data_IF_872153472962
#
_entry.id   IF_872153472962
#
_cell.length_a   1.000
_cell.length_b   1.000
_cell.length_c   1.000
_cell.angle_alpha   90.00
_cell.angle_beta   90.00
_cell.angle_gamma   90.00
#
_symmetry.space_group_name_H-M   'P 1'
#
loop_
_entity.id
_entity.type
_entity.pdbx_description
1 polymer ?
#
# COMPACT_ATOMS: atom_id res chain seq x y z
N UNK A 1 -20.21 -6.21 -21.16
CA UNK A 1 -19.70 -5.73 -19.72
C UNK A 1 -20.28 -4.99 -19.16
N UNK A 2 -21.14 -5.45 -18.06
CA UNK A 2 -22.64 -5.08 -17.28
C UNK A 2 -21.20 -3.89 -16.40
N UNK A 3 -21.18 -2.17 -16.76
CA UNK A 3 -20.82 -1.55 -15.96
C UNK A 3 -21.42 -1.62 -14.96
N UNK A 4 -20.20 -2.33 -14.00
CA UNK A 4 -20.54 -2.44 -11.94
C UNK A 4 -20.79 -0.59 -11.33
N UNK A 5 -21.14 -0.63 -10.90
CA UNK A 5 -21.31 1.07 -9.84
C UNK A 5 -20.31 1.19 -9.57
N UNK A 6 -19.45 1.77 -9.46
CA UNK A 6 -18.24 2.17 -8.40
C UNK A 6 -18.54 1.91 -7.04
N UNK A 7 -18.24 0.96 -6.12
CA UNK A 7 -18.94 0.80 -4.62
C UNK A 7 -17.90 2.49 -4.01
N UNK A 8 -19.08 3.18 -3.88
CA UNK A 8 -18.29 3.76 -2.93
C UNK A 8 -17.99 3.69 -2.23
N UNK A 9 -16.47 3.85 -1.60
CA UNK A 9 -16.00 3.36 -0.20
C UNK A 9 -16.17 4.85 0.91
N UNK A 10 -16.42 5.12 2.44
CA UNK A 10 -16.65 6.21 2.63
C UNK A 10 -14.86 6.66 2.46
N UNK A 11 -14.88 7.52 2.15
CA UNK A 11 -13.84 8.72 2.07
C UNK A 11 -13.18 9.42 2.81
N UNK A 12 -11.86 9.28 3.38
CA UNK A 12 -11.28 9.97 4.52
C UNK A 12 -11.36 8.82 5.80
N UNK A 13 -10.69 9.48 6.59
CA UNK A 13 -10.85 8.26 7.55
C UNK A 13 -9.30 8.25 8.17
N UNK A 14 -8.95 7.55 9.60
CA UNK A 14 -7.57 7.17 10.15
C UNK A 14 -7.12 5.90 9.03
N UNK A 15 -6.19 6.05 9.12
CA UNK A 15 -5.37 4.85 8.44
C UNK A 15 -4.06 4.02 9.24
N UNK A 16 -4.21 2.96 9.35
CA UNK A 16 -3.04 2.56 9.86
C UNK A 16 -1.95 2.07 9.08
N UNK A 17 -0.38 1.31 8.87
CA UNK A 17 0.22 0.19 8.40
C UNK A 17 0.97 -0.44 9.29
N UNK A 18 0.82 -1.61 9.77
CA UNK A 18 1.28 -2.22 10.71
C UNK A 18 1.52 -3.84 10.13
N UNK A 19 3.37 -3.90 10.71
CA UNK A 19 3.76 -5.61 10.61
C UNK A 19 3.96 -6.30 11.75
N UNK A 20 3.67 -5.69 12.69
CA UNK A 20 3.67 -6.61 13.73
C UNK A 20 2.47 -7.12 13.80
N UNK A 21 2.23 -8.20 14.97
CA UNK A 21 1.30 -9.15 15.30
C UNK A 21 0.29 -9.01 16.32
N UNK A 22 0.64 -8.16 17.13
CA UNK A 22 -0.23 -7.49 18.21
C UNK A 22 -1.44 -6.02 17.68
N UNK A 23 -1.34 -5.57 18.95
CA UNK A 23 -2.37 -3.82 19.19
C UNK A 23 -3.80 -4.30 18.44
N UNK A 24 -4.20 -5.37 18.44
CA UNK A 24 -5.50 -5.56 17.72
C UNK A 24 -6.88 -4.71 18.05
N UNK A 25 -6.75 -4.44 19.73
CA UNK A 25 -7.73 -3.19 20.05
C UNK A 25 -7.21 -2.26 19.88
N UNK A 26 -5.90 -1.70 19.74
CA UNK A 26 -5.70 -0.02 19.45
C UNK A 26 -5.79 0.32 17.92
N UNK A 27 -5.73 -0.80 16.99
CA UNK A 27 -5.97 -1.04 15.50
C UNK A 27 -7.42 -1.05 15.05
N UNK A 28 -8.29 -1.08 16.35
CA UNK A 28 -9.71 -1.21 16.48
C UNK A 28 -10.43 0.68 15.86
N UNK A 29 -9.23 1.30 16.52
CA UNK A 29 -9.53 3.30 16.13
C UNK A 29 -9.05 3.53 14.81
N UNK A 30 -8.99 2.46 13.84
CA UNK A 30 -8.22 2.87 12.39
C UNK A 30 -9.58 2.50 11.40
N UNK A 31 -10.09 3.22 10.64
CA UNK A 31 -10.96 2.79 9.64
C UNK A 31 -10.37 1.81 8.76
N UNK A 32 -9.44 1.64 8.76
CA UNK A 32 -8.11 0.99 7.58
C UNK A 32 -6.76 0.34 7.99
N UNK A 33 -6.76 -0.57 8.37
CA UNK A 33 -5.46 -1.56 8.75
C UNK A 33 -4.59 -1.94 7.56
N UNK A 34 -3.82 -1.70 7.38
CA UNK A 34 -2.63 -2.78 6.37
C UNK A 34 -1.39 -3.75 7.24
N UNK A 35 -2.28 -4.70 7.09
CA UNK A 35 -1.16 -6.01 7.95
C UNK A 35 -0.35 -7.29 6.61
N UNK A 36 0.41 -7.70 7.33
CA UNK A 36 0.96 -9.07 7.28
C UNK A 36 0.21 -9.61 7.39
N UNK A 37 -0.47 -10.11 6.08
CA UNK A 37 -1.95 -11.14 6.19
C UNK A 37 -1.64 -12.60 6.93
N UNK A 38 -0.68 -13.53 6.27
CA UNK A 38 -0.43 -14.74 7.37
C UNK A 38 0.08 -14.14 8.58
N UNK A 39 0.44 -13.28 9.15
CA UNK A 39 0.72 -12.98 10.79
C UNK A 39 -0.53 -13.02 11.77
N UNK A 40 -1.77 -12.94 11.19
CA UNK A 40 -2.71 -12.98 11.75
C UNK A 40 -3.95 -13.96 11.69
N UNK A 41 -4.83 -14.46 12.94
CA UNK A 41 -5.67 -15.33 12.76
C UNK A 41 -6.88 -14.84 11.97
N UNK A 42 -7.81 -15.72 11.87
CA UNK A 42 -9.19 -15.32 11.51
C UNK A 42 -9.83 -14.71 12.26
N UNK A 43 -9.84 -15.32 13.46
CA UNK A 43 -10.54 -14.03 14.81
C UNK A 43 -9.72 -13.07 14.82
N UNK A 44 -8.28 -12.61 15.05
CA UNK A 44 -8.15 -11.61 14.40
C UNK A 44 -8.38 -10.43 13.63
N UNK A 45 -8.94 -11.07 12.10
CA UNK A 45 -9.63 -10.36 11.31
C UNK A 45 -10.99 -10.26 11.35
N UNK A 46 -11.02 -11.43 12.13
CA UNK A 46 -13.12 -10.92 12.49
C UNK A 46 -13.46 -9.91 13.46
N UNK A 47 -12.47 -9.99 14.40
CA UNK A 47 -12.63 -8.83 15.26
C UNK A 47 -12.85 -7.24 14.74
N UNK A 48 -11.25 -7.27 13.75
CA UNK A 48 -11.45 -5.74 13.21
C UNK A 48 -12.69 -5.89 12.77
N UNK A 49 -13.17 -6.56 11.42
CA UNK A 49 -14.19 -6.41 11.15
C UNK A 49 -15.54 -5.96 11.49
N UNK A 50 -15.83 -6.84 12.69
CA UNK A 50 -16.91 -6.33 13.36
C UNK A 50 -16.82 -5.02 14.37
N UNK A 51 -15.57 -4.57 14.41
CA UNK A 51 -15.30 -3.25 15.13
C UNK A 51 -15.53 -2.25 14.12
N UNK A 52 -16.04 -2.69 12.99
CA UNK A 52 -16.41 -1.40 11.77
C UNK A 52 -14.84 -1.45 11.19
N UNK A 53 -13.78 -2.21 11.59
CA UNK A 53 -12.51 -1.72 10.75
C UNK A 53 -12.48 -2.48 9.84
N UNK A 54 -11.55 -2.09 8.42
CA UNK A 54 -11.42 -2.24 7.48
C UNK A 54 -9.82 -3.05 6.80
N UNK A 55 -9.86 -4.26 7.26
CA UNK A 55 -8.32 -5.08 7.38
C UNK A 55 -8.21 -5.19 5.56
N UNK A 56 -7.01 -4.91 5.44
CA UNK A 56 -6.42 -4.49 4.20
C UNK A 56 -4.80 -5.55 3.62
N UNK A 57 -5.37 -6.63 3.35
CA UNK A 57 -3.86 -7.61 3.31
C UNK A 57 -2.80 -6.85 2.33
N UNK A 58 -1.07 -7.05 2.62
CA UNK A 58 -0.51 -6.69 2.09
C UNK A 58 -0.07 -7.74 1.23
N UNK A 59 0.00 -7.03 -0.23
CA UNK A 59 0.64 -7.82 -1.53
C UNK A 59 1.65 -7.17 -2.21
N UNK A 60 2.83 -7.60 -2.12
CA UNK A 60 3.79 -7.33 -3.00
C UNK A 60 3.20 -7.53 -4.38
N UNK A 61 3.28 -6.85 -5.45
CA UNK A 61 3.21 -7.23 -7.01
C UNK A 61 4.47 -7.41 -7.77
N UNK A 62 5.54 -7.05 -7.78
CA UNK A 62 6.80 -7.24 -8.43
C UNK A 62 8.04 -7.74 -7.64
N UNK A 63 8.12 -8.26 -6.62
CA UNK A 63 8.88 -8.94 -5.53
C UNK A 63 8.58 -9.68 -4.76
N UNK A 64 8.67 -11.18 -5.05
CA UNK A 64 8.60 -12.20 -4.16
C UNK A 64 9.36 -12.63 -3.31
N UNK A 65 9.15 -13.09 -2.14
CA UNK A 65 9.90 -13.59 -0.97
C UNK A 65 10.24 -15.24 -0.87
N UNK A 66 9.26 -15.44 -1.80
CA UNK A 66 9.20 -17.03 -1.52
C UNK A 66 9.97 -18.10 -1.69
N UNK A 67 10.05 -19.25 -1.77
CA UNK A 67 11.14 -20.10 -2.24
C UNK A 67 11.20 -19.90 -4.04
N UNK A 68 12.23 -20.30 -4.59
CA UNK A 68 12.97 -20.23 -5.73
C UNK A 68 11.16 -20.64 -6.71
N UNK A 69 11.53 -20.03 -7.42
CA UNK A 69 10.27 -20.22 -8.84
C UNK A 69 10.60 -19.76 -10.25
N UNK A 70 9.86 -20.49 -11.09
CA UNK A 70 10.54 -19.72 -12.65
C UNK A 70 10.23 -18.12 -12.74
N UNK A 71 9.33 -17.51 -12.48
CA UNK A 71 8.96 -16.42 -12.51
C UNK A 71 9.80 -15.42 -11.77
N UNK A 72 11.17 -16.05 -11.02
CA UNK A 72 11.93 -14.99 -10.05
C UNK A 72 13.22 -15.03 -10.73
N UNK A 73 13.57 -13.37 -11.15
CA UNK A 73 14.46 -13.07 -11.68
C UNK A 73 15.86 -13.46 -10.45
N UNK A 74 17.07 -12.80 -11.63
CA UNK A 74 18.20 -13.64 -10.42
C UNK A 74 19.02 -12.28 -10.06
N UNK A 75 18.14 -11.50 -9.92
CA UNK A 75 18.07 -9.90 -9.30
C UNK A 75 17.22 -9.80 -7.72
N UNK A 76 17.81 -9.13 -6.76
CA UNK A 76 16.62 -9.06 -5.90
C UNK A 76 17.06 -7.59 -5.81
N UNK A 77 15.81 -6.75 -4.71
CA UNK A 77 15.78 -5.98 -3.75
C UNK A 77 17.13 -5.53 -3.19
N UNK A 78 17.89 -4.97 -3.17
CA UNK A 78 18.88 -4.74 -2.05
C UNK A 78 18.71 -3.76 -1.13
N UNK A 79 17.52 -3.29 -0.52
CA UNK A 79 16.88 -2.52 0.08
C UNK A 79 16.15 -3.20 1.05
N UNK A 80 15.20 -4.91 0.65
CA UNK A 80 14.54 -4.97 1.17
C UNK A 80 14.45 -6.94 1.03
N UNK A 81 15.26 -6.85 -0.11
CA UNK A 81 15.50 -8.64 0.09
C UNK A 81 14.66 -9.27 -1.14
N UNK A 82 13.40 -9.21 -1.14
CA UNK A 82 12.95 -9.78 -2.54
C UNK A 82 13.24 -10.15 -3.49
N UNK A 83 13.10 -10.77 -4.21
CA UNK A 83 13.47 -11.16 -5.47
C UNK A 83 12.44 -10.74 -6.50
N UNK A 84 13.19 -9.71 -7.37
CA UNK A 84 11.99 -9.32 -8.47
C UNK A 84 11.56 -10.58 -9.59
N UNK A 85 10.39 -10.22 -9.92
CA UNK A 85 9.72 -11.22 -10.72
C UNK A 85 9.39 -10.50 -12.46
N UNK A 86 9.48 -11.43 -13.18
CA UNK A 86 8.83 -11.51 -14.65
C UNK A 86 7.16 -11.06 -14.07
N UNK A 87 6.74 -10.27 -14.33
CA UNK A 87 5.31 -9.64 -13.77
C UNK A 87 4.51 -10.42 -14.69
N UNK A 88 5.08 -10.37 -15.95
CA UNK A 88 3.67 -11.00 -17.38
C UNK A 88 3.80 -12.53 -16.97
N UNK A 89 4.35 -13.38 -15.90
CA UNK A 89 4.48 -14.32 -16.06
C UNK A 89 3.07 -14.86 -15.44
N UNK A 90 2.42 -15.76 -16.31
CA UNK A 90 1.29 -16.77 -16.20
C UNK A 90 1.36 -16.93 -14.65
N UNK A 91 2.19 -18.35 -14.53
CA UNK A 91 2.65 -18.05 -12.57
C UNK A 91 2.85 -17.79 -11.51
N UNK A 92 3.01 -16.65 -11.72
CA UNK A 92 3.25 -15.09 -11.20
C UNK A 92 1.88 -14.77 -10.41
N UNK A 93 1.19 -14.25 -11.59
CA UNK A 93 0.04 -13.52 -11.42
C UNK A 93 -0.71 -14.97 -10.79
N UNK A 94 -1.06 -15.99 -11.10
CA UNK A 94 -1.91 -16.74 -11.04
C UNK A 94 -1.30 -17.35 -8.68
N UNK A 95 -0.18 -16.89 -8.73
CA UNK A 95 0.28 -16.73 -7.63
C UNK A 95 -0.35 -15.75 -6.16
N UNK A 96 0.03 -14.91 -7.37
CA UNK A 96 -0.84 -13.46 -6.54
C UNK A 96 -2.37 -13.16 -6.44
N UNK A 97 -3.03 -13.97 -7.35
CA UNK A 97 -4.46 -14.05 -7.28
C UNK A 97 -5.13 -15.17 -6.37
N UNK A 98 -4.54 -15.91 -6.25
CA UNK A 98 -4.49 -17.14 -5.28
C UNK A 98 -4.19 -16.92 -3.79
N UNK A 99 -3.34 -16.08 -3.55
CA UNK A 99 -3.40 -15.61 -1.90
C UNK A 99 -4.02 -14.09 -1.83
N UNK A 100 -4.69 -13.49 -2.89
CA UNK A 100 -5.56 -12.79 -2.67
C UNK A 100 -6.97 -13.24 -1.92
N UNK A 101 -7.30 -14.06 -2.89
CA UNK A 101 -8.21 -15.33 -2.82
C UNK A 101 -8.59 -15.91 -1.57
N UNK A 102 -7.36 -16.39 -1.38
CA UNK A 102 -6.95 -16.79 0.37
C UNK A 102 -7.08 -15.69 1.17
N UNK A 103 -6.81 -14.98 0.93
CA UNK A 103 -6.46 -13.93 2.47
C UNK A 103 -8.43 -13.02 2.43
N UNK A 104 -9.01 -12.92 1.26
CA UNK A 104 -10.19 -12.68 1.21
C UNK A 104 -11.24 -13.69 2.36
N UNK A 105 -11.33 -14.79 2.31
CA UNK A 105 -11.67 -15.89 2.66
C UNK A 105 -11.31 -15.80 4.36
N UNK A 106 -9.92 -15.96 4.71
CA UNK A 106 -9.80 -15.21 6.35
C UNK A 106 -10.78 -14.25 6.59
N UNK A 107 -10.92 -13.42 6.06
CA UNK A 107 -12.01 -12.40 6.34
C UNK A 107 -11.19 -10.97 5.62
N UNK A 108 -10.40 -10.26 5.06
CA UNK A 108 -9.80 -9.43 4.51
C UNK A 108 -10.73 -8.71 3.82
N UNK A 109 -10.78 -7.59 3.70
CA UNK A 109 -12.06 -6.55 3.08
C UNK A 109 -11.45 -5.80 2.00
N UNK A 110 -9.67 -6.07 1.72
CA UNK A 110 -9.24 -5.23 0.79
C UNK A 110 -7.87 -5.65 0.86
N UNK A 111 -6.83 -5.40 -0.29
CA UNK A 111 -5.51 -5.38 -0.12
C UNK A 111 -4.97 -4.00 -0.74
N UNK A 112 -3.72 -4.24 0.18
CA UNK A 112 -1.95 -2.87 -0.04
C UNK A 112 -1.65 -3.51 -1.01
N UNK A 113 -1.35 -3.03 -2.16
CA UNK A 113 -0.88 -3.53 -3.30
C UNK A 113 0.80 -2.91 -3.36
N UNK A 114 1.50 -3.19 -3.49
CA UNK A 114 3.24 -2.60 -2.97
C UNK A 114 4.11 -3.36 -4.09
N UNK A 115 5.09 -2.35 -4.08
CA UNK A 115 6.21 -2.38 -5.03
C UNK A 115 6.23 -2.19 -6.71
N UNK A 116 4.93 -0.77 -6.78
CA UNK A 116 4.46 -0.51 -7.61
C UNK A 116 5.20 0.22 -8.73
N UNK A 117 6.70 0.65 -8.07
CA UNK A 117 7.46 1.67 -8.95
C UNK A 117 8.33 0.34 -9.82
N UNK A 118 8.25 -0.56 -10.36
CA UNK A 118 8.98 -1.53 -11.46
C UNK A 118 9.49 -0.06 -12.94
N UNK A 119 8.84 0.85 -12.59
CA UNK A 119 9.16 1.98 -14.14
C UNK A 119 11.04 2.11 -13.48
N UNK A 120 11.24 2.27 -12.13
CA UNK A 120 12.59 2.79 -11.79
C UNK A 120 13.87 1.58 -12.53
N UNK A 121 13.43 0.22 -12.18
CA UNK A 121 14.07 -1.01 -12.62
C UNK A 121 13.92 -1.81 -13.56
N UNK A 122 12.40 -2.31 -14.25
CA UNK A 122 12.42 -3.18 -15.22
C UNK A 122 10.91 -2.66 -15.80
N UNK A 123 11.00 -1.35 -16.56
CA UNK A 123 10.03 -0.54 -17.34
C UNK A 123 9.10 -1.47 -18.38
N UNK A 124 9.71 -2.30 -18.86
CA UNK A 124 8.82 -2.96 -20.06
C UNK A 124 8.06 -3.70 -19.21
N UNK A 125 7.78 -4.33 -17.92
CA UNK A 125 6.86 -4.54 -17.20
C UNK A 125 5.71 -3.82 -16.68
N UNK A 126 5.56 -2.58 -16.93
CA UNK A 126 4.63 -1.83 -16.50
C UNK A 126 3.41 -2.17 -17.18
N UNK A 127 3.07 -2.65 -18.39
CA UNK A 127 2.14 -3.28 -18.56
C UNK A 127 1.49 -4.50 -18.34
N UNK A 128 2.16 -5.06 -18.04
CA UNK A 128 1.88 -6.26 -17.81
C UNK A 128 1.41 -6.33 -15.87
N UNK A 129 2.48 -5.59 -15.30
CA UNK A 129 1.57 -4.87 -13.85
C UNK A 129 0.17 -4.12 -13.69
N UNK A 130 0.18 -3.04 -14.78
CA UNK A 130 -1.19 -2.80 -15.01
C UNK A 130 -2.67 -3.97 -15.00
N UNK A 131 -1.86 -4.61 -15.98
CA UNK A 131 -3.08 -5.75 -16.44
C UNK A 131 -3.06 -6.83 -15.18
N UNK A 132 -1.82 -7.10 -14.07
CA UNK A 132 -2.31 -7.77 -12.85
C UNK A 132 -3.30 -6.72 -12.14
N UNK A 133 -3.04 -5.49 -11.77
CA UNK A 133 -3.71 -5.30 -10.96
C UNK A 133 -5.21 -4.90 -11.82
N UNK A 134 -5.54 -4.68 -12.80
CA UNK A 134 -6.87 -5.03 -13.38
C UNK A 134 -7.35 -6.57 -13.02
N UNK A 135 -6.69 -7.27 -13.08
CA UNK A 135 -6.97 -8.74 -12.58
C UNK A 135 -7.44 -8.88 -11.06
N UNK A 136 -6.61 -8.22 -10.53
CA UNK A 136 -6.52 -8.36 -8.68
C UNK A 136 -8.25 -7.58 -8.87
N UNK A 137 -8.09 -6.48 -9.10
CA UNK A 137 -9.78 -5.69 -9.20
C UNK A 137 -10.67 -6.52 -9.60
N UNK A 138 -10.57 -6.84 -11.06
CA UNK A 138 -11.78 -7.80 -11.34
C UNK A 138 -12.00 -9.14 -10.15
N UNK A 139 -11.42 -9.77 -9.35
CA UNK A 139 -11.38 -10.89 -8.77
C UNK A 139 -11.80 -10.45 -7.58
N UNK A 140 -11.34 -8.95 -6.51
CA UNK A 140 -11.47 -9.18 -4.90
C UNK A 140 -12.60 -8.24 -5.17
N UNK A 141 -13.27 -7.55 -6.35
CA UNK A 141 -14.19 -6.56 -6.08
C UNK A 141 -15.80 -7.25 -5.33
N UNK A 142 -15.94 -6.01 -4.67
CA UNK A 142 -16.38 -4.99 -4.24
C UNK A 142 -15.02 -4.48 -3.19
N UNK A 143 -13.99 -5.28 -2.81
CA UNK A 143 -13.24 -5.25 -1.87
C UNK A 143 -12.25 -3.71 -1.96
N UNK A 144 -12.00 -3.41 -1.11
CA UNK A 144 -10.82 -1.98 -1.09
C UNK A 144 -9.45 -2.12 -1.81
N UNK A 145 -9.16 -1.52 -2.49
CA UNK A 145 -7.73 -1.77 -3.18
C UNK A 145 -6.87 0.03 -3.13
N UNK A 146 -5.77 -0.44 -2.17
CA UNK A 146 -4.98 0.82 -2.04
C UNK A 146 -3.58 0.65 -2.30
N UNK A 147 -3.26 1.18 -3.67
CA UNK A 147 -2.16 1.22 -4.47
C UNK A 147 -0.71 2.11 -3.24
N UNK A 148 0.55 1.16 -2.91
CA UNK A 148 1.70 1.99 -3.08
C UNK A 148 2.33 2.62 -4.05
N UNK A 149 1.98 4.25 -3.82
CA UNK A 149 2.96 5.14 -5.50
C UNK A 149 2.30 4.09 -5.95
N UNK A 150 3.18 3.74 -7.22
CA UNK A 150 2.29 3.26 -8.72
C UNK A 150 2.51 4.63 -10.02
N UNK A 151 3.46 5.92 -9.42
CA UNK A 151 3.26 6.79 -10.29
C UNK A 151 3.34 6.16 -11.85
N UNK A 152 3.84 5.77 -12.17
CA UNK A 152 4.88 5.14 -13.56
C UNK A 152 2.72 4.71 -14.34
N UNK A 153 1.90 4.04 -13.36
CA UNK A 153 0.50 3.46 -14.06
C UNK A 153 -0.55 4.30 -14.02
N UNK A 154 0.19 5.88 -13.61
CA UNK A 154 -0.92 6.87 -13.77
C UNK A 154 -1.04 7.35 -15.13
N UNK A 155 -2.40 7.86 -15.18
CA UNK A 155 -3.59 7.96 -14.42
C UNK A 155 -4.54 6.47 -14.57
N UNK A 156 -4.16 5.38 -15.48
CA UNK A 156 -5.10 4.46 -15.79
C UNK A 156 -4.82 3.57 -14.45
N UNK A 157 -4.27 3.59 -13.34
CA UNK A 157 -3.82 3.22 -12.42
C UNK A 157 -5.11 3.70 -11.55
N UNK A 158 -5.57 4.79 -11.43
CA UNK A 158 -6.51 5.68 -10.71
C UNK A 158 -8.07 5.09 -11.28
N UNK A 159 -8.14 4.15 -12.07
CA UNK A 159 -9.31 3.52 -12.53
C UNK A 159 -9.52 2.30 -11.85
N UNK A 160 -8.62 1.80 -11.29
CA UNK A 160 -8.26 -0.03 -10.68
C UNK A 160 -8.36 0.18 -9.27
N UNK A 161 -7.95 1.54 -8.83
CA UNK A 161 -7.85 1.33 -7.20
C UNK A 161 -8.70 2.35 -6.70
N UNK A 162 -8.75 2.28 -5.25
CA UNK A 162 -10.30 3.47 -4.52
C UNK A 162 -8.40 4.12 -3.78
N UNK A 163 -7.80 3.84 -3.42
CA UNK A 163 -7.04 5.17 -3.04
C UNK A 163 -5.54 4.70 -3.48
N UNK A 164 -4.59 5.61 -3.10
CA UNK A 164 -3.14 5.75 -3.53
C UNK A 164 -2.47 6.19 -2.34
N UNK A 165 -1.54 5.65 -1.60
CA UNK A 165 -0.74 6.06 -0.64
C UNK A 165 0.77 6.71 -0.88
N UNK A 166 0.90 7.82 -1.00
CA UNK A 166 2.27 8.05 -1.18
C UNK A 166 3.49 8.15 0.54
N UNK A 167 4.36 6.66 -0.16
CA UNK A 167 4.95 6.22 0.75
C UNK A 167 6.68 6.65 0.53
N UNK A 168 7.30 7.74 0.54
CA UNK A 168 7.03 8.68 1.60
C UNK A 168 7.08 10.20 1.55
N UNK A 169 5.91 10.74 1.60
CA UNK A 169 5.68 12.26 1.46
C UNK A 169 6.41 12.97 2.05
N UNK A 170 7.12 13.04 3.20
CA UNK A 170 7.47 14.56 4.28
C UNK A 170 9.12 13.71 4.58
N UNK A 171 8.65 12.76 5.06
CA UNK A 171 9.93 12.52 5.80
C UNK A 171 10.31 10.65 5.76
N UNK A 172 11.81 10.66 5.36
CA UNK A 172 12.20 9.08 5.39
C UNK A 172 13.24 8.82 5.97
N UNK A 173 13.05 6.97 6.13
CA UNK A 173 14.48 6.66 6.97
C UNK A 173 15.92 6.96 5.75
N UNK A 174 16.99 7.06 6.45
CA UNK A 174 17.82 7.14 5.92
C UNK A 174 19.31 6.56 6.93
N UNK A 175 20.30 5.95 6.26
CA UNK A 175 21.28 5.04 7.01
C UNK A 175 21.02 5.47 8.42
N UNK A 176 21.57 6.62 9.13
CA UNK A 176 21.54 6.90 10.11
C UNK A 176 20.82 7.53 11.06
N UNK A 177 19.12 7.05 10.86
CA UNK A 177 17.94 7.29 11.24
C UNK A 177 16.94 7.61 10.37
N UNK A 178 16.22 9.02 10.62
CA UNK A 178 15.04 9.59 9.99
C UNK A 178 15.38 11.15 9.85
N UNK A 179 15.16 11.70 8.77
CA UNK A 179 15.26 12.87 8.07
C UNK A 179 14.01 13.41 7.30
N UNK A 180 13.48 14.73 6.72
CA UNK A 180 12.75 15.13 5.75
C UNK A 180 13.32 14.69 4.23
N UNK A 181 12.63 15.05 3.32
CA UNK A 181 13.18 14.63 2.17
C UNK A 181 14.06 16.35 1.62
N UNK A 182 15.13 16.05 1.10
CA UNK A 182 15.43 17.61 0.76
C UNK A 182 14.21 18.52 -0.26
N UNK A 183 14.62 20.01 0.19
CA UNK A 183 13.26 20.88 -0.32
C UNK A 183 12.98 20.63 -1.69
N UNK A 184 13.71 20.54 -3.00
CA UNK A 184 13.36 20.13 -4.25
C UNK A 184 12.74 18.58 -4.61
N UNK A 185 12.76 17.73 -3.73
CA UNK A 185 12.15 16.84 -3.51
C UNK A 185 10.61 16.69 -3.21
N UNK A 186 10.73 17.40 -2.07
CA UNK A 186 9.55 18.31 -1.68
C UNK A 186 8.51 18.73 -2.25
N UNK A 187 9.18 19.77 -3.16
CA UNK A 187 8.52 20.34 -4.30
C UNK A 187 7.77 19.37 -5.40
N UNK A 188 8.72 18.12 -5.64
CA UNK A 188 8.65 17.33 -7.33
C UNK A 188 7.11 16.21 -6.11
N UNK A 189 6.99 16.05 -4.88
CA UNK A 189 6.38 15.81 -4.17
C UNK A 189 4.79 16.10 -4.08
N UNK A 190 5.14 17.48 -3.97
CA UNK A 190 3.74 18.44 -4.03
C UNK A 190 3.30 18.43 -5.30
N UNK A 191 3.87 18.08 -6.43
CA UNK A 191 3.07 18.46 -7.70
C UNK A 191 2.77 16.78 -7.87
N UNK A 192 3.01 15.81 -7.50
CA UNK A 192 2.31 14.79 -7.73
C UNK A 192 1.09 14.59 -6.72
N UNK A 193 1.33 15.03 -5.55
CA UNK A 193 -0.03 15.32 -4.59
C UNK A 193 -1.07 16.03 -4.89
N UNK A 194 -0.85 17.19 -6.21
CA UNK A 194 -1.81 17.69 -6.61
C UNK A 194 -1.98 17.47 -7.63
N UNK A 195 -1.58 16.54 -8.31
CA UNK A 195 -1.65 15.14 -9.71
C UNK A 195 -2.98 14.17 -9.11
N UNK A 196 -2.40 13.75 -8.21
CA UNK A 196 -3.44 12.78 -7.07
C UNK A 196 -4.69 12.95 -6.71
N UNK A 197 -4.38 14.39 -6.37
CA UNK A 197 -6.09 14.93 -5.76
C UNK A 197 -7.00 15.05 -6.86
N UNK A 198 -6.40 15.47 -8.19
CA UNK A 198 -6.92 15.81 -9.66
C UNK A 198 -7.67 14.45 -10.08
N UNK A 199 -7.51 13.40 -9.46
CA UNK A 199 -8.25 11.88 -9.88
C UNK A 199 -9.10 10.60 -8.82
N UNK A 200 -10.14 10.80 -9.46
CA UNK A 200 -11.37 9.87 -8.63
C UNK A 200 -10.82 8.68 -7.86
N UNK A 201 -9.45 8.86 -6.72
CA UNK A 201 -9.08 8.48 -5.74
C UNK A 201 -8.93 8.57 -4.08
N UNK A 202 -8.96 7.74 -3.22
CA UNK A 202 -8.48 8.64 -1.83
C UNK A 202 -6.63 9.17 -1.81
N UNK A 203 -5.99 9.64 -1.43
CA UNK A 203 -5.11 10.20 -1.15
C UNK A 203 -4.12 10.09 0.40
N UNK A 204 -3.62 9.03 0.89
CA UNK A 204 -3.05 9.01 1.80
C UNK A 204 -1.39 9.29 2.16
N UNK A 205 -0.80 9.67 2.92
CA UNK A 205 0.47 9.86 3.03
C UNK A 205 0.98 8.77 4.54
N UNK A 206 2.30 8.07 3.98
CA UNK A 206 3.00 7.41 5.05
C UNK A 206 4.28 7.98 5.16
N UNK A 207 5.13 8.20 6.32
CA UNK A 207 5.87 8.86 6.53
C UNK A 207 6.67 8.37 7.36
N UNK A 208 8.30 8.49 7.82
CA UNK A 208 8.59 7.66 8.75
C UNK A 208 9.86 8.55 9.42
N UNK A 209 9.57 8.56 11.24
CA UNK A 209 9.98 9.28 11.97
C UNK A 209 10.30 9.14 13.43
N UNK A 210 11.34 9.02 13.74
CA UNK A 210 11.59 8.96 15.29
C UNK A 210 11.62 9.98 16.67
N UNK A 211 11.23 11.22 16.14
CA UNK A 211 10.90 12.18 16.94
C UNK A 211 9.71 13.22 16.86
N UNK A 212 9.05 13.60 18.10
CA UNK A 212 7.53 13.69 17.65
C UNK A 212 7.35 15.25 16.87
N UNK A 213 8.78 15.86 16.42
CA UNK A 213 9.23 17.36 15.74
C UNK A 213 8.89 16.49 14.11
N UNK A 214 9.66 15.35 13.58
CA UNK A 214 9.67 15.01 12.21
C UNK A 214 8.12 14.39 11.78
N UNK A 215 7.37 14.11 13.15
CA UNK A 215 6.25 13.33 12.95
C UNK A 215 5.19 14.39 12.51
N UNK A 216 5.27 15.67 13.63
CA UNK A 216 4.14 16.38 13.35
C UNK A 216 4.76 17.39 12.45
N UNK A 217 6.11 17.59 11.46
CA UNK A 217 6.07 18.20 10.39
C UNK A 217 5.85 17.21 9.21
N UNK A 218 5.80 16.08 9.54
CA UNK A 218 4.96 15.23 8.19
C UNK A 218 3.48 15.32 7.91
N UNK A 219 2.94 14.86 9.20
CA UNK A 219 1.07 15.44 9.55
C UNK A 219 0.78 16.67 9.03
N UNK A 220 1.40 18.14 9.42
CA UNK A 220 1.13 19.20 9.37
C UNK A 220 1.47 19.80 7.77
N UNK A 221 2.37 18.89 6.90
CA UNK A 221 2.32 19.22 5.40
C UNK A 221 1.62 18.39 4.51
N UNK A 222 1.48 17.01 4.88
CA UNK A 222 0.23 16.14 4.86
C UNK A 222 -1.21 16.34 4.79
N UNK A 223 -1.53 17.46 5.80
CA UNK A 223 -2.81 18.12 6.43
C UNK A 223 -3.05 19.15 5.12
N UNK A 224 -2.07 19.77 4.65
CA UNK A 224 -2.01 20.81 3.83
C UNK A 224 -2.57 20.37 2.32
N UNK A 225 -2.52 19.13 1.89
CA UNK A 225 -2.82 18.42 1.04
C UNK A 225 -4.31 18.02 1.40
N UNK A 226 -4.80 17.88 2.31
CA UNK A 226 -5.90 16.86 2.83
C UNK A 226 -5.69 15.35 3.12
N UNK A 227 -4.67 15.02 3.13
CA UNK A 227 -4.10 13.76 2.89
C UNK A 227 -4.24 13.29 4.31
N UNK A 228 -5.02 12.25 4.79
CA UNK A 228 -4.75 11.37 6.44
C UNK A 228 -3.58 11.19 6.16
N UNK A 229 -2.70 11.19 7.28
CA UNK A 229 -1.26 11.17 7.27
C UNK A 229 -0.89 9.44 8.71
N UNK A 230 -0.11 8.88 8.43
CA UNK A 230 -0.02 7.60 9.15
C UNK A 230 1.71 7.99 9.39
N UNK A 231 2.52 7.98 10.60
CA UNK A 231 4.22 8.23 11.03
C UNK A 231 4.13 7.41 11.55
N UNK A 232 5.06 6.16 11.29
CA UNK A 232 5.73 5.54 11.82
C UNK A 232 7.31 5.06 12.17
N UNK A 233 7.75 3.91 12.37
CA UNK A 233 9.64 3.84 12.24
C UNK A 233 9.42 2.94 10.69
N UNK A 234 10.68 2.72 10.39
CA UNK A 234 10.45 2.14 9.39
C UNK A 234 10.06 0.38 8.94
N UNK A 235 10.22 -0.18 9.83
CA UNK A 235 9.41 -1.74 10.16
C UNK A 235 8.08 -1.46 10.01
N UNK A 236 7.80 -0.43 10.41
CA UNK A 236 6.00 -0.53 10.53
C UNK A 236 5.93 -1.55 12.12
N UNK A 237 6.41 -1.56 12.74
CA UNK A 237 5.99 -2.20 14.07
C UNK A 237 5.87 -1.02 15.58
N UNK A 238 5.42 -0.47 15.20
CA UNK A 238 4.88 0.85 16.22
C UNK A 238 3.47 1.72 15.57
N UNK A 239 2.93 1.76 16.72
CA UNK A 239 1.67 2.47 16.19
C UNK A 239 1.71 3.65 16.73
N UNK A 240 1.59 5.05 16.01
CA UNK A 240 1.40 6.44 16.78
C UNK A 240 1.01 6.23 18.47
N UNK A 241 1.01 7.00 19.06
CA UNK A 241 0.60 7.47 20.43
C UNK A 241 -0.69 8.40 19.87
N UNK A 242 -1.60 7.44 21.39
CA UNK A 242 -3.13 8.00 20.86
C UNK A 242 -3.27 9.37 21.56
#
# INVERSE_FOLDING_TARGET
MVSRERVTHPRGGPVAFYYGTDEIDRLAAFDRVVLQGEAYSEQDIASLVVRGVRPLCYLSLTEDTGPPAEWQRTQSNPDWGGHFVHVGHPGWSEHVLGKAGEMRRRGFRGFFLDTLNIELTFPDDLPHLLTLVAAIRESTYPDYLLANRGFGLLPQLAELVDGVLFESFTSRWVDDGYAPWPPDVLDVHARYAEMLLGLDVEVFALDYADTPRLAQYAQQRAARFGMPCFVSTRDLGTLPAA
#
